data_IF_390608413203
#
_entry.id   IF_390608413203
#
_cell.length_a   1.000
_cell.length_b   1.000
_cell.length_c   1.000
_cell.angle_alpha   90.00
_cell.angle_beta   90.00
_cell.angle_gamma   90.00
#
_symmetry.space_group_name_H-M   'P 1'
#
loop_
_entity.id
_entity.type
_entity.pdbx_description
1 polymer ?
#
# COMPACT_ATOMS: atom_id res chain seq x y z
N UNK A 1 -20.56 -12.95 13.53
CA UNK A 1 -19.70 -12.82 14.53
C UNK A 1 -18.77 -11.27 14.25
N UNK A 2 -18.45 -10.72 15.21
CA UNK A 2 -17.51 -9.43 15.23
C UNK A 2 -15.98 -10.29 14.55
N UNK A 3 -15.47 -10.26 13.52
CA UNK A 3 -13.80 -10.71 13.67
C UNK A 3 -13.17 -9.49 14.45
N UNK A 4 -12.37 -10.83 15.05
CA UNK A 4 -11.17 -10.40 16.27
C UNK A 4 -9.89 -9.76 15.97
N UNK A 5 -8.82 -8.86 16.02
CA UNK A 5 -7.70 -8.87 15.51
C UNK A 5 -6.93 -10.16 15.05
N UNK A 6 -6.74 -10.96 16.01
CA UNK A 6 -6.40 -12.56 15.90
C UNK A 6 -6.84 -13.28 14.83
N UNK A 7 -8.46 -12.70 14.06
CA UNK A 7 -9.00 -13.86 13.26
C UNK A 7 -8.58 -12.83 11.45
N UNK A 8 -8.41 -11.62 11.76
CA UNK A 8 -7.74 -10.72 10.61
C UNK A 8 -6.42 -11.09 10.82
N UNK A 9 -5.14 -11.35 11.74
CA UNK A 9 -3.92 -11.30 11.07
C UNK A 9 -3.78 -12.87 11.00
N UNK A 10 -4.83 -13.83 11.65
CA UNK A 10 -4.77 -15.08 10.32
C UNK A 10 -5.03 -15.19 8.92
N UNK A 11 -6.17 -14.41 8.58
CA UNK A 11 -6.67 -14.72 7.59
C UNK A 11 -5.73 -13.24 6.06
N UNK A 12 -4.64 -12.79 6.86
CA UNK A 12 -3.66 -12.42 6.32
C UNK A 12 -2.46 -12.92 5.97
N UNK A 13 -2.60 -14.21 6.53
CA UNK A 13 -1.47 -15.36 6.78
C UNK A 13 -1.80 -16.06 5.62
N UNK A 14 -2.78 -16.25 5.33
CA UNK A 14 -3.84 -17.69 4.83
C UNK A 14 -3.91 -16.64 3.56
N UNK A 15 -4.05 -15.55 3.33
CA UNK A 15 -4.17 -14.89 2.08
C UNK A 15 -2.39 -14.84 1.30
N UNK A 16 -1.34 -14.95 2.35
CA UNK A 16 0.01 -14.88 1.63
C UNK A 16 0.15 -16.34 0.38
N UNK A 17 0.16 -17.33 0.74
CA UNK A 17 0.37 -18.03 -0.66
C UNK A 17 -0.65 -17.82 -1.68
N UNK A 18 -1.51 -17.29 -1.56
CA UNK A 18 -2.64 -17.00 -2.64
C UNK A 18 -2.09 -15.96 -3.30
N UNK A 19 -1.63 -14.87 -2.71
CA UNK A 19 -1.22 -13.78 -3.27
C UNK A 19 0.00 -13.67 -3.97
N UNK A 20 1.07 -14.12 -2.91
CA UNK A 20 2.64 -14.73 -3.74
C UNK A 20 3.03 -14.23 -5.10
N UNK A 21 2.40 -15.53 -6.09
CA UNK A 21 2.38 -15.93 -7.01
C UNK A 21 2.07 -15.15 -8.47
N UNK A 22 1.02 -14.23 -7.82
CA UNK A 22 0.24 -12.96 -8.11
C UNK A 22 1.16 -11.58 -7.96
N UNK A 23 1.91 -11.10 -7.36
CA UNK A 23 1.93 -9.66 -6.70
C UNK A 23 2.28 -8.89 -8.21
N UNK A 24 3.57 -9.36 -8.85
CA UNK A 24 3.52 -8.78 -10.32
C UNK A 24 2.28 -8.42 -10.87
N UNK A 25 1.30 -9.30 -11.16
CA UNK A 25 -0.17 -8.93 -11.25
C UNK A 25 -0.80 -7.63 -10.80
N UNK A 26 -0.55 -7.59 -9.90
CA UNK A 26 -1.38 -7.21 -8.90
C UNK A 26 -0.87 -5.18 -9.05
N UNK A 27 0.55 -5.61 -8.95
CA UNK A 27 1.62 -4.39 -9.40
C UNK A 27 1.11 -3.93 -10.74
N UNK A 28 1.01 -4.74 -11.69
CA UNK A 28 0.63 -4.31 -13.17
C UNK A 28 -0.53 -3.30 -13.22
N UNK A 29 -2.09 -3.83 -12.51
CA UNK A 29 -2.78 -3.30 -12.32
C UNK A 29 -2.93 -1.92 -11.49
N UNK A 30 -1.88 -2.04 -10.23
CA UNK A 30 -2.16 -0.87 -9.98
C UNK A 30 -1.30 0.34 -10.43
N UNK A 31 -0.04 0.14 -11.09
CA UNK A 31 0.20 1.01 -11.70
C UNK A 31 0.00 1.42 -13.30
N UNK A 32 -1.09 0.76 -13.64
CA UNK A 32 -2.10 0.95 -15.09
C UNK A 32 -2.86 2.20 -13.95
N UNK A 33 -3.44 1.92 -13.32
CA UNK A 33 -4.18 2.58 -12.48
C UNK A 33 -3.89 3.68 -11.87
N UNK A 34 -2.73 4.28 -11.78
CA UNK A 34 -1.72 5.36 -11.67
C UNK A 34 -1.50 5.89 -12.38
N UNK A 35 -0.85 5.28 -13.41
CA UNK A 35 -0.41 5.83 -14.97
C UNK A 35 -2.20 5.86 -15.96
N UNK A 36 -2.72 5.59 -15.34
CA UNK A 36 -4.10 6.07 -16.26
C UNK A 36 -4.58 7.35 -16.00
N UNK A 37 -4.44 8.26 -14.62
CA UNK A 37 -4.61 9.39 -14.11
C UNK A 37 -3.65 10.46 -13.49
N UNK A 38 -3.40 11.19 -14.81
CA UNK A 38 -2.32 12.80 -15.03
C UNK A 38 -2.37 13.04 -13.50
N UNK A 39 -2.81 13.25 -12.40
CA UNK A 39 -2.30 13.58 -11.51
C UNK A 39 -1.87 12.71 -10.28
N UNK A 40 -2.32 11.42 -10.61
CA UNK A 40 -1.09 10.84 -9.80
C UNK A 40 -0.47 9.87 -9.81
N UNK A 41 0.06 10.29 -11.38
CA UNK A 41 1.15 10.33 -11.92
C UNK A 41 2.12 11.15 -11.89
N UNK A 42 1.80 12.51 -11.71
CA UNK A 42 2.63 13.64 -11.20
C UNK A 42 3.33 13.41 -10.16
N UNK A 43 3.14 12.72 -8.95
CA UNK A 43 3.86 11.95 -8.11
C UNK A 43 4.93 11.46 -8.45
N UNK A 44 5.24 10.84 -9.43
CA UNK A 44 6.32 9.99 -10.02
C UNK A 44 7.34 10.78 -11.25
N UNK A 45 6.55 12.37 -11.68
CA UNK A 45 6.93 13.06 -12.75
C UNK A 45 7.92 13.77 -12.70
N UNK A 46 8.93 14.78 -12.92
CA UNK A 46 9.42 15.44 -13.03
C UNK A 46 9.36 16.43 -14.64
N UNK A 47 9.56 17.82 -14.50
CA UNK A 47 9.52 19.04 -15.89
C UNK A 47 9.65 17.61 -17.31
N UNK A 48 10.72 16.76 -17.07
CA UNK A 48 10.75 15.96 -18.28
C UNK A 48 9.56 14.98 -18.34
N UNK A 49 8.82 14.90 -17.61
CA UNK A 49 7.30 13.48 -17.63
C UNK A 49 7.88 12.63 -16.49
N UNK A 50 6.97 11.52 -16.43
CA UNK A 50 7.38 10.12 -15.64
C UNK A 50 8.77 9.49 -15.72
N UNK A 51 9.19 9.72 -14.30
CA UNK A 51 10.81 9.36 -14.16
C UNK A 51 10.81 7.59 -13.75
N UNK A 52 11.02 7.34 -15.14
CA UNK A 52 10.70 5.47 -15.03
C UNK A 52 11.76 4.51 -13.91
N UNK A 53 12.78 4.94 -13.60
CA UNK A 53 13.62 4.81 -12.75
C UNK A 53 13.07 4.37 -11.65
N UNK A 54 12.56 5.57 -10.97
CA UNK A 54 11.97 5.84 -10.26
C UNK A 54 10.53 5.06 -9.59
N UNK A 55 9.64 4.81 -10.81
CA UNK A 55 8.58 3.86 -10.68
C UNK A 55 8.90 2.97 -10.43
N UNK A 56 10.05 2.08 -10.92
CA UNK A 56 10.56 0.43 -11.08
C UNK A 56 11.14 0.39 -9.44
N UNK A 57 11.94 1.50 -8.69
CA UNK A 57 12.06 1.35 -7.39
C UNK A 57 11.12 0.91 -5.98
N UNK A 58 10.29 1.85 -6.56
CA UNK A 58 9.11 2.08 -5.86
C UNK A 58 8.31 0.99 -5.71
N UNK A 59 7.87 0.35 -7.21
CA UNK A 59 7.15 -0.65 -7.22
C UNK A 59 7.83 -1.58 -6.66
N UNK A 60 9.06 -2.02 -6.47
CA UNK A 60 9.75 -3.39 -6.42
C UNK A 60 9.53 -3.30 -4.43
N UNK A 61 9.62 -1.44 -3.74
CA UNK A 61 9.53 -1.72 -2.55
C UNK A 61 7.88 -1.59 -2.30
N UNK A 62 6.82 -1.39 -3.31
CA UNK A 62 5.44 -1.53 -3.22
C UNK A 62 4.95 -3.53 -3.45
N UNK A 63 6.12 -3.70 -3.71
CA UNK A 63 5.41 -5.47 -4.00
C UNK A 63 5.98 -6.21 -2.40
N UNK A 64 6.77 -5.57 -1.69
CA UNK A 64 7.57 -5.91 -0.67
C UNK A 64 6.80 -5.64 0.36
N UNK A 65 5.98 -4.35 0.86
CA UNK A 65 4.87 -4.12 1.44
C UNK A 65 3.62 -4.83 1.33
N UNK A 66 2.83 -5.29 -0.38
CA UNK A 66 2.11 -6.54 0.27
C UNK A 66 2.53 -7.91 0.87
N UNK A 67 3.85 -7.80 0.69
CA UNK A 67 4.63 -9.33 1.34
C UNK A 67 4.36 -8.86 2.76
N UNK A 68 4.53 -8.34 3.31
CA UNK A 68 5.25 -7.39 4.54
C UNK A 68 3.79 -7.51 5.47
N UNK A 69 2.71 -7.12 5.13
CA UNK A 69 1.52 -7.14 4.89
C UNK A 69 0.41 -7.89 5.62
N UNK A 70 0.96 -9.02 4.54
CA UNK A 70 0.48 -10.36 4.20
C UNK A 70 0.73 -11.59 5.54
N UNK A 71 2.16 -11.35 5.71
CA UNK A 71 3.02 -11.94 7.28
C UNK A 71 2.47 -11.67 8.62
N UNK A 72 1.50 -10.52 8.63
CA UNK A 72 1.15 -9.97 9.73
C UNK A 72 2.10 -10.04 10.61
N UNK A 73 2.89 -9.89 10.75
CA UNK A 73 3.56 -9.60 11.66
C UNK A 73 3.72 -8.04 12.36
N UNK A 74 2.97 -7.24 12.87
CA UNK A 74 2.66 -6.13 13.23
C UNK A 74 3.83 -5.88 14.70
N UNK A 75 4.84 -6.10 14.70
CA UNK A 75 5.75 -5.50 15.76
C UNK A 75 6.41 -3.92 15.85
N UNK A 76 7.00 -3.63 16.61
CA UNK A 76 7.72 -2.62 16.56
C UNK A 76 8.74 -2.45 15.40
N UNK A 77 9.32 -3.23 15.09
CA UNK A 77 9.68 -2.97 13.80
C UNK A 77 9.23 -2.63 12.37
N UNK A 78 7.75 -3.75 12.45
CA UNK A 78 6.82 -3.24 11.74
C UNK A 78 6.49 -1.78 11.79
N UNK A 79 6.30 -1.09 13.16
CA UNK A 79 5.82 0.21 13.25
C UNK A 79 6.85 1.08 12.39
N UNK A 80 8.05 0.94 13.28
CA UNK A 80 8.69 1.61 12.70
C UNK A 80 8.86 2.03 11.02
N UNK A 81 8.79 0.85 10.69
CA UNK A 81 8.84 1.14 9.19
C UNK A 81 7.43 1.51 8.50
N UNK A 82 6.26 1.42 9.00
CA UNK A 82 5.29 2.56 8.66
C UNK A 82 5.23 3.76 8.99
N UNK A 83 6.30 4.63 10.11
CA UNK A 83 6.53 5.54 9.94
C UNK A 83 7.14 5.95 8.97
N UNK A 84 8.22 5.40 8.07
CA UNK A 84 9.68 5.69 7.37
C UNK A 84 8.27 5.41 6.08
N UNK A 85 7.72 4.84 5.64
CA UNK A 85 6.81 4.58 4.93
C UNK A 85 5.80 6.28 4.78
N UNK A 86 5.83 6.84 5.96
CA UNK A 86 4.76 8.00 5.68
C UNK A 86 5.44 8.89 5.23
N UNK A 87 6.91 9.08 5.88
CA UNK A 87 8.14 10.11 6.04
C UNK A 87 8.37 10.11 4.63
N UNK A 88 8.43 9.00 3.94
CA UNK A 88 8.77 8.93 2.04
C UNK A 88 7.77 9.24 1.53
N UNK A 89 6.54 9.46 1.97
CA UNK A 89 5.77 10.44 1.19
C UNK A 89 5.54 11.26 1.63
N UNK A 90 5.70 11.85 2.50
CA UNK A 90 5.60 13.43 3.06
C UNK A 90 7.19 14.04 3.19
N UNK A 91 7.81 14.65 4.01
CA UNK A 91 9.05 15.29 3.96
C UNK A 91 10.71 14.67 3.60
N UNK A 92 10.15 13.16 3.39
CA UNK A 92 11.38 12.48 2.92
C UNK A 92 11.26 12.04 1.73
N UNK A 93 10.54 12.73 0.57
CA UNK A 93 9.67 11.87 -0.69
C UNK A 93 11.64 12.29 -2.19
N UNK A 94 11.43 11.32 -2.42
CA UNK A 94 12.65 11.57 -3.38
C UNK A 94 13.93 10.64 -2.99
N UNK A 95 14.20 10.77 -1.71
CA UNK A 95 15.69 10.49 -0.89
C UNK A 95 15.92 9.28 -0.83
N UNK A 96 15.35 8.41 -0.43
CA UNK A 96 15.63 6.90 -0.92
C UNK A 96 16.27 6.34 -2.22
N UNK A 97 15.69 7.01 -3.35
CA UNK A 97 16.09 6.93 -4.89
C UNK A 97 17.03 8.11 -5.24
N UNK A 98 17.29 8.90 -4.48
CA UNK A 98 17.99 9.86 -5.37
C UNK A 98 17.52 10.62 -6.05
N UNK A 99 16.29 11.37 -6.16
CA UNK A 99 15.42 11.68 -7.25
C UNK A 99 15.15 12.77 -6.76
N UNK A 100 15.55 14.06 -7.66
CA UNK A 100 15.46 15.29 -8.05
C UNK A 100 14.05 15.83 -8.57
N UNK A 101 12.82 16.90 -8.16
CA UNK A 101 12.60 17.45 -9.69
C UNK A 101 10.75 16.52 -9.56
N UNK A 102 10.70 16.01 -8.54
CA UNK A 102 9.31 15.47 -8.35
C UNK A 102 8.24 16.43 -7.45
N UNK A 103 7.01 16.47 -7.13
CA UNK A 103 7.01 16.99 -5.82
C UNK A 103 7.27 16.66 -4.78
N UNK A 104 7.54 17.66 -3.45
CA UNK A 104 8.25 16.86 -2.71
C UNK A 104 7.59 16.29 -1.46
N UNK A 105 5.97 15.88 -1.70
CA UNK A 105 5.05 15.47 -0.85
C UNK A 105 4.02 14.97 -1.71
N UNK A 106 3.12 13.74 -1.60
CA UNK A 106 2.34 13.45 -1.76
C UNK A 106 0.90 13.44 -1.06
N UNK A 107 0.47 14.88 -1.57
CA UNK A 107 -1.18 15.23 -0.91
C UNK A 107 -1.59 14.10 0.13
N UNK A 108 -1.61 14.47 1.19
CA UNK A 108 -2.51 13.20 2.23
C UNK A 108 -4.22 12.82 1.60
N UNK A 109 -5.05 13.88 0.68
CA UNK A 109 -6.13 13.19 0.01
C UNK A 109 -5.96 12.54 -0.61
N UNK A 110 -4.71 11.83 -1.45
CA UNK A 110 -4.85 10.96 -2.58
C UNK A 110 -4.00 9.66 -1.41
N UNK A 111 -3.85 9.68 -0.37
CA UNK A 111 -3.26 8.40 0.52
C UNK A 111 -4.69 8.06 0.90
N UNK A 112 -5.43 8.88 1.37
CA UNK A 112 -6.46 8.65 2.27
C UNK A 112 -7.62 7.78 0.93
N UNK A 113 -7.91 8.25 0.00
CA UNK A 113 -8.85 7.90 -1.14
C UNK A 113 -8.05 6.87 -1.95
N UNK A 114 -6.61 6.23 -1.84
CA UNK A 114 -5.94 5.25 -2.35
C UNK A 114 -6.34 4.44 -1.56
N UNK A 115 -7.32 4.11 -0.54
CA UNK A 115 -7.34 3.05 0.19
C UNK A 115 -8.35 2.45 -0.42
N UNK A 116 -9.59 2.50 -1.14
CA UNK A 116 -10.61 2.39 -2.22
C UNK A 116 -9.82 1.35 -3.16
N UNK A 117 -8.37 1.84 -4.44
CA UNK A 117 -8.50 1.28 -5.10
C UNK A 117 -7.64 0.10 -4.48
N UNK A 118 -6.71 0.07 -3.73
CA UNK A 118 -5.68 -0.55 -3.01
C UNK A 118 -6.67 -2.10 -2.77
N UNK A 119 -7.81 -1.69 -2.09
CA UNK A 119 -8.74 -2.82 -1.49
C UNK A 119 -9.13 -3.41 -2.61
N UNK A 120 -9.88 -2.51 -3.25
CA UNK A 120 -11.05 -3.40 -4.54
C UNK A 120 -9.89 -4.20 -5.27
N UNK A 121 -8.64 -3.65 -5.80
CA UNK A 121 -7.92 -4.69 -6.47
C UNK A 121 -7.29 -5.40 -6.19
N UNK A 122 -7.15 -5.71 -4.91
CA UNK A 122 -6.88 -7.46 -4.16
C UNK A 122 -8.07 -8.09 -4.10
N UNK A 123 -9.48 -7.85 -4.20
CA UNK A 123 -10.26 -8.54 -3.98
C UNK A 123 -10.60 -10.03 -5.44
N UNK A 124 -10.14 -10.08 -6.86
CA UNK A 124 -10.05 -10.40 -7.92
C UNK A 124 -8.66 -11.68 -7.56
N UNK A 125 -7.68 -10.98 -7.00
CA UNK A 125 -6.68 -11.89 -7.08
C UNK A 125 -6.88 -13.16 -5.39
N UNK A 126 -7.40 -12.78 -4.63
CA UNK A 126 -7.52 -13.10 -3.36
C UNK A 126 -8.84 -14.13 -3.78
N UNK A 127 -9.73 -14.00 -5.15
CA UNK A 127 -11.13 -14.66 -5.32
C UNK A 127 -10.03 -16.27 -6.00
N UNK A 128 -8.53 -15.88 -7.07
CA UNK A 128 -8.16 -17.11 -7.21
C UNK A 128 -7.80 -18.53 -6.58
N UNK A 129 -7.62 -17.83 -5.31
CA UNK A 129 -7.24 -19.09 -3.73
C UNK A 129 -8.22 -19.32 -3.20
N UNK A 130 -9.58 -18.34 -2.78
CA UNK A 130 -10.91 -18.61 -2.40
C UNK A 130 -11.25 -20.07 -2.43
N UNK A 131 -11.95 -20.31 -0.78
CA UNK A 131 -12.60 -22.22 -1.09
C UNK A 131 -14.27 -22.07 -1.40
N UNK A 132 -14.51 -20.78 -0.59
CA UNK A 132 -16.14 -20.15 -0.77
C UNK A 132 -16.11 -18.34 -0.68
N UNK A 133 -16.96 -17.85 -0.48
CA UNK A 133 -17.32 -16.52 -0.29
C UNK A 133 -17.15 -15.86 0.68
N UNK A 134 -16.89 -16.94 2.02
CA UNK A 134 -16.95 -16.58 3.58
C UNK A 134 -15.53 -16.49 4.08
N UNK A 135 -14.69 -17.37 2.55
CA UNK A 135 -13.21 -17.50 3.48
C UNK A 135 -12.97 -16.08 2.12
N UNK A 136 -13.13 -16.25 0.81
CA UNK A 136 -12.78 -14.73 0.45
C UNK A 136 -13.38 -13.07 0.78
N UNK A 137 -13.98 -12.92 2.12
CA UNK A 137 -14.65 -12.12 2.33
C UNK A 137 -14.07 -12.32 3.57
N UNK A 138 -13.52 -12.61 4.34
CA UNK A 138 -12.66 -12.70 5.67
C UNK A 138 -10.94 -11.97 5.31
N UNK A 139 -10.55 -12.88 4.23
CA UNK A 139 -9.34 -12.69 3.73
C UNK A 139 -9.36 -10.64 3.19
N UNK A 140 -10.42 -10.73 2.43
CA UNK A 140 -10.62 -8.89 1.78
C UNK A 140 -10.75 -8.58 2.89
N UNK A 141 -11.49 -8.65 3.77
CA UNK A 141 -11.59 -7.32 5.37
C UNK A 141 -10.54 -7.81 5.89
N UNK A 142 -9.63 -8.57 5.93
CA UNK A 142 -8.35 -8.38 6.73
C UNK A 142 -7.11 -7.35 6.21
N UNK A 143 -7.26 -7.79 4.60
CA UNK A 143 -6.39 -7.17 3.58
C UNK A 143 -6.66 -5.23 4.08
N UNK A 144 -8.20 -5.17 3.74
CA UNK A 144 -8.85 -3.63 3.79
C UNK A 144 -8.07 -2.79 5.14
N UNK A 145 -8.88 -3.78 6.31
CA UNK A 145 -8.67 -3.21 7.61
C UNK A 145 -6.98 -2.72 7.56
N UNK A 146 -5.96 -3.91 7.24
CA UNK A 146 -4.58 -3.38 7.04
C UNK A 146 -3.62 -2.66 6.26
N UNK A 147 -4.70 -2.11 5.41
CA UNK A 147 -4.38 -0.81 4.47
C UNK A 147 -5.12 -0.04 5.43
N UNK A 148 -6.20 0.60 6.08
CA UNK A 148 -6.33 1.71 6.52
C UNK A 148 -5.90 1.95 7.76
N UNK A 149 -5.16 0.66 8.27
CA UNK A 149 -4.31 0.91 9.65
C UNK A 149 -3.09 1.53 9.32
N UNK A 150 -2.58 0.80 7.98
CA UNK A 150 -1.51 1.63 7.27
C UNK A 150 -1.50 2.71 6.78
N UNK A 151 -2.42 3.68 6.65
CA UNK A 151 -2.86 4.81 5.71
C UNK A 151 -3.09 5.45 7.19
N UNK A 152 -3.42 5.12 8.27
CA UNK A 152 -3.79 6.10 9.29
C UNK A 152 -2.37 6.00 10.22
N UNK A 153 -1.71 5.17 10.49
CA UNK A 153 -0.44 5.24 10.35
C UNK A 153 0.72 6.61 9.69
N UNK A 154 0.82 6.45 8.36
CA UNK A 154 1.26 6.97 7.31
C UNK A 154 0.82 8.72 7.46
N UNK A 155 -0.54 9.19 8.18
CA UNK A 155 -0.53 10.43 8.52
C UNK A 155 0.03 10.87 9.62
N UNK A 156 1.04 10.44 10.13
CA UNK A 156 1.96 11.09 11.52
C UNK A 156 2.34 12.20 10.84
N UNK A 157 2.78 12.30 9.67
CA UNK A 157 3.78 13.48 9.24
C UNK A 157 2.98 14.30 8.44
N UNK A 158 1.66 14.61 8.12
CA UNK A 158 0.64 15.21 7.54
C UNK A 158 -0.33 15.77 8.78
N UNK A 159 -0.13 15.82 9.66
CA UNK A 159 -0.93 16.14 11.16
C UNK A 159 -0.03 16.64 12.05
N UNK A 160 -0.98 18.16 12.17
CA UNK A 160 -0.38 19.19 12.65
C UNK A 160 -0.16 18.45 14.29
N UNK A 161 1.16 18.75 14.83
CA UNK A 161 1.93 18.53 16.66
C UNK A 161 0.50 18.19 17.05
N UNK A 162 0.98 17.22 17.56
CA UNK A 162 -0.21 16.70 18.83
C UNK A 162 -1.90 16.39 18.70
N UNK A 163 -1.81 16.43 17.48
CA UNK A 163 -3.07 16.05 16.84
C UNK A 163 -3.33 14.33 16.25
N UNK A 164 -2.24 14.00 15.82
CA UNK A 164 -2.41 12.58 15.26
C UNK A 164 -2.50 11.50 16.48
#
# INVERSE_FOLDING_TARGET
MTATLRDDLAALREAAPIIEPQIEAILDTWYGFVGSHPFLLASFSTAEGPHQGYLAAVRARFGQWIRDTLRAEFDDRWLAYQREIGRRHASGKGETDGIAGTPEVVPYRYLAALIVPITVTMRPFLAKGARDAEHLERMHQAWFKAVVLSVALWSEPYVREGWW
#
